data_IF_292999391551
#
_entry.id   IF_292999391551
#
_cell.length_a   1.000
_cell.length_b   1.000
_cell.length_c   1.000
_cell.angle_alpha   90.00
_cell.angle_beta   90.00
_cell.angle_gamma   90.00
#
_symmetry.space_group_name_H-M   'P 1'
#
loop_
_entity.id
_entity.type
_entity.pdbx_description
1 polymer ?
#
# COMPACT_ATOMS: atom_id res chain seq x y z
N UNK A 1 17.43 40.46 7.07
CA UNK A 1 16.33 40.69 6.07
C UNK A 1 16.13 40.06 4.91
N UNK A 2 15.62 38.60 5.32
CA UNK A 2 14.18 38.12 4.95
C UNK A 2 14.34 38.52 3.32
N UNK A 3 14.18 37.22 2.17
CA UNK A 3 12.89 36.20 2.91
C UNK A 3 13.42 34.64 2.55
N UNK A 4 13.18 33.75 3.01
CA UNK A 4 12.89 32.03 3.01
C UNK A 4 11.82 32.13 1.82
N UNK A 5 11.99 31.72 0.93
CA UNK A 5 11.29 31.05 -0.08
C UNK A 5 10.83 29.78 0.42
N UNK A 6 10.14 29.45 1.51
CA UNK A 6 9.95 27.80 1.80
C UNK A 6 8.91 27.55 0.68
N UNK A 7 9.14 27.36 -0.77
CA UNK A 7 7.67 26.52 -1.22
C UNK A 7 7.63 24.98 -0.53
N UNK A 8 6.60 25.74 -0.42
CA UNK A 8 6.07 24.27 0.42
C UNK A 8 5.54 23.40 -0.61
N UNK A 9 6.14 22.22 -0.66
CA UNK A 9 5.66 20.95 -1.03
C UNK A 9 4.03 20.74 -1.16
N UNK A 10 3.48 20.49 -2.01
CA UNK A 10 2.01 20.18 -2.11
C UNK A 10 2.08 18.96 -1.40
N UNK A 11 1.48 18.90 -0.18
CA UNK A 11 1.30 17.69 0.73
C UNK A 11 -0.11 17.01 -0.40
N UNK A 12 0.65 16.09 -1.31
CA UNK A 12 -0.19 15.33 -2.10
C UNK A 12 -0.99 14.46 -0.87
N UNK A 13 -1.83 14.94 -0.37
CA UNK A 13 -3.00 14.33 1.15
C UNK A 13 -3.96 14.22 0.08
N UNK A 14 -4.38 13.29 -0.75
CA UNK A 14 -5.59 13.25 -1.38
C UNK A 14 -5.67 12.41 -2.66
N UNK A 15 -4.67 12.50 -3.52
CA UNK A 15 -4.93 11.48 -5.01
C UNK A 15 -5.03 10.22 -4.16
N UNK A 16 -5.88 9.57 -4.33
CA UNK A 16 -6.31 7.91 -4.59
C UNK A 16 -5.51 7.95 -5.96
N UNK A 17 -4.37 8.29 -6.25
CA UNK A 17 -3.37 7.53 -7.39
C UNK A 17 -3.50 5.82 -7.29
N UNK A 18 -3.79 5.73 -8.07
CA UNK A 18 -3.83 3.96 -8.16
C UNK A 18 -2.51 3.38 -8.41
N UNK A 19 -2.31 2.77 -6.85
CA UNK A 19 -1.41 2.03 -6.28
C UNK A 19 -0.75 0.85 -7.00
N UNK A 20 0.25 1.00 -7.74
CA UNK A 20 0.79 0.50 -8.66
C UNK A 20 1.39 -0.37 -7.63
N UNK A 21 1.38 -2.05 -8.37
CA UNK A 21 2.32 -3.21 -8.22
C UNK A 21 4.01 -2.69 -8.07
N UNK A 22 4.37 -3.08 -6.44
CA UNK A 22 5.80 -3.60 -6.75
C UNK A 22 6.52 -4.88 -7.92
N UNK A 23 5.37 -5.29 -8.24
CA UNK A 23 5.49 -6.21 -8.95
C UNK A 23 6.03 -5.61 -11.13
N UNK A 24 5.26 -4.49 -10.92
CA UNK A 24 4.78 -4.08 -12.03
C UNK A 24 5.74 -3.23 -12.40
N UNK A 25 6.78 -2.55 -11.30
CA UNK A 25 7.84 -2.22 -10.85
C UNK A 25 9.33 -2.34 -11.12
N UNK A 26 9.27 -4.34 -10.66
CA UNK A 26 10.27 -4.75 -10.61
C UNK A 26 10.47 -5.13 -12.15
N UNK A 27 9.76 -4.89 -13.31
CA UNK A 27 10.09 -5.40 -14.37
C UNK A 27 11.41 -4.54 -15.01
N UNK A 28 11.29 -3.50 -14.21
CA UNK A 28 12.38 -2.31 -14.83
C UNK A 28 13.31 -1.91 -14.05
N UNK A 29 13.12 -2.59 -12.80
CA UNK A 29 14.57 -2.55 -11.98
C UNK A 29 15.33 -3.60 -10.84
N UNK A 30 16.19 -4.16 -10.65
CA UNK A 30 16.91 -4.99 -10.47
C UNK A 30 16.61 -5.17 -8.73
N UNK A 31 16.46 -3.74 -8.39
CA UNK A 31 16.81 -3.68 -6.72
C UNK A 31 15.15 -4.40 -6.12
N UNK A 32 14.04 -3.54 -7.23
CA UNK A 32 12.84 -3.98 -6.69
C UNK A 32 12.65 -5.65 -6.96
N UNK A 33 12.95 -6.38 -7.99
CA UNK A 33 12.95 -7.27 -8.30
C UNK A 33 13.61 -8.15 -6.87
N UNK A 34 15.06 -7.86 -6.27
CA UNK A 34 15.06 -8.26 -4.97
C UNK A 34 14.22 -7.83 -3.71
N UNK A 35 14.16 -7.01 -3.13
CA UNK A 35 12.81 -6.62 -2.26
C UNK A 35 11.85 -7.51 -2.85
N UNK A 36 11.21 -8.26 -3.33
CA UNK A 36 10.41 -8.77 -3.83
C UNK A 36 10.73 -10.38 -3.28
N UNK A 37 11.48 -11.20 -3.67
CA UNK A 37 12.73 -11.88 -3.45
C UNK A 37 12.79 -12.40 -2.06
N UNK A 38 13.09 -11.22 -1.60
CA UNK A 38 13.75 -11.00 0.18
C UNK A 38 12.39 -11.82 1.34
N UNK A 39 11.65 -10.73 0.68
CA UNK A 39 10.01 -11.58 1.89
C UNK A 39 9.03 -12.11 0.75
N UNK A 40 8.82 -12.64 -0.31
CA UNK A 40 8.43 -13.52 -1.40
C UNK A 40 6.89 -13.37 -1.01
N UNK A 41 5.93 -12.49 -0.77
CA UNK A 41 5.07 -11.51 -0.29
C UNK A 41 4.27 -11.89 -1.61
N UNK A 42 4.43 -12.22 -3.06
CA UNK A 42 4.11 -13.25 -4.24
C UNK A 42 3.59 -13.98 -3.81
N UNK A 43 4.06 -14.88 -3.36
CA UNK A 43 3.90 -16.57 -3.08
C UNK A 43 2.61 -16.58 -1.79
N UNK A 44 2.67 -16.16 -1.10
CA UNK A 44 1.70 -16.19 0.31
C UNK A 44 0.44 -15.26 0.16
N UNK A 45 0.75 -13.97 -0.08
CA UNK A 45 -0.09 -13.16 -0.06
C UNK A 45 -1.05 -13.18 -1.51
N UNK A 46 -1.41 -14.18 -2.49
CA UNK A 46 -2.17 -14.75 -3.33
C UNK A 46 -2.80 -13.55 -3.75
N UNK A 47 -2.65 -12.37 -4.64
CA UNK A 47 -3.04 -11.07 -5.02
C UNK A 47 -4.22 -10.24 -4.02
N UNK A 48 -3.81 -10.92 -2.74
CA UNK A 48 -4.48 -9.79 -1.87
C UNK A 48 -3.57 -8.94 -1.09
N UNK A 49 -2.58 -9.48 -1.03
CA UNK A 49 -1.05 -8.75 -0.31
C UNK A 49 -0.07 -8.35 -1.38
N UNK A 50 0.22 -7.41 -1.13
CA UNK A 50 1.51 -6.95 -2.84
C UNK A 50 2.44 -5.85 -1.74
N UNK A 51 3.35 -4.98 -2.63
CA UNK A 51 4.33 -4.38 -1.81
C UNK A 51 3.71 -2.66 -3.31
N UNK A 52 3.65 -1.92 -2.78
CA UNK A 52 3.29 -0.44 -4.00
C UNK A 52 4.89 -0.10 -4.50
N UNK A 53 4.88 0.84 -5.14
CA UNK A 53 5.87 0.89 -5.68
C UNK A 53 6.68 1.88 -4.61
N UNK A 54 6.05 2.52 -3.84
CA UNK A 54 6.66 3.63 -2.32
C UNK A 54 7.51 2.25 -1.21
N UNK A 55 7.56 0.94 -1.93
CA UNK A 55 7.77 -0.03 -0.58
C UNK A 55 7.13 -0.38 0.46
N UNK A 56 5.94 -0.12 0.69
CA UNK A 56 5.21 -0.19 1.51
C UNK A 56 3.93 -1.37 1.11
N UNK A 57 3.41 -2.29 2.10
CA UNK A 57 2.27 -2.95 2.21
C UNK A 57 1.06 -2.14 1.64
N UNK A 58 0.58 -2.88 0.86
CA UNK A 58 -0.61 -3.02 0.37
C UNK A 58 -1.13 -4.02 -0.07
N UNK A 59 -3.01 -3.95 0.45
CA UNK A 59 -3.91 -4.50 0.62
C UNK A 59 -4.65 -4.27 -0.44
N UNK A 60 -4.94 -5.26 -1.23
CA UNK A 60 -6.34 -5.73 -2.31
C UNK A 60 -7.46 -6.23 -2.23
N UNK A 61 -8.39 -5.84 -1.08
CA UNK A 61 -9.26 -6.54 -0.75
C UNK A 61 -10.29 -7.94 -1.10
N UNK A 62 -10.03 -6.85 -2.54
CA UNK A 62 -10.80 -7.91 -4.35
C UNK A 62 -9.73 -8.02 -5.23
N UNK A 63 -9.49 -8.84 -5.55
CA UNK A 63 -8.67 -8.86 -7.29
C UNK A 63 -9.55 -8.61 -8.11
N UNK A 64 -10.90 -8.48 -8.27
CA UNK A 64 -11.22 -8.17 -9.24
C UNK A 64 -11.69 -6.53 -9.84
N UNK A 65 -11.11 -6.07 -8.25
CA UNK A 65 -11.71 -4.58 -7.95
C UNK A 65 -9.61 -3.86 -7.48
N UNK A 66 -9.08 -3.87 -8.47
CA UNK A 66 -7.55 -3.71 -8.04
C UNK A 66 -7.54 -1.98 -7.36
N UNK A 67 -8.36 -1.23 -8.21
CA UNK A 67 -8.47 0.27 -7.58
C UNK A 67 -8.65 0.11 -5.95
N UNK A 68 -8.97 -0.70 -5.22
CA UNK A 68 -10.23 -0.81 -3.82
C UNK A 68 -8.56 -0.97 -3.32
N UNK A 69 -7.42 -0.86 -3.82
CA UNK A 69 -6.26 -1.10 -3.13
C UNK A 69 -5.83 -0.07 -1.98
N UNK A 70 -5.66 -0.41 -0.79
CA UNK A 70 -5.14 0.40 0.64
C UNK A 70 -3.60 0.24 0.69
N UNK A 71 -2.77 0.95 1.30
CA UNK A 71 -1.70 1.33 1.75
C UNK A 71 -2.11 1.25 3.36
N UNK A 72 -1.38 0.04 3.92
CA UNK A 72 -1.33 -0.07 5.40
C UNK A 72 -0.54 1.43 6.16
N UNK A 73 0.69 1.08 5.81
CA UNK A 73 1.83 2.23 5.92
C UNK A 73 0.57 3.58 6.09
N UNK A 74 0.01 3.91 5.50
CA UNK A 74 -0.88 5.46 5.74
C UNK A 74 -1.74 4.89 5.87
N UNK A 75 -2.70 4.02 6.29
CA UNK A 75 -4.11 3.59 6.99
C UNK A 75 -3.23 3.45 8.67
N UNK A 76 -1.92 2.60 8.99
CA UNK A 76 -1.74 3.61 10.32
C UNK A 76 -1.27 4.42 10.39
N UNK A 77 -0.78 5.29 9.43
CA UNK A 77 -0.68 6.67 10.01
C UNK A 77 -1.53 7.48 10.65
N UNK A 78 -2.82 7.80 9.15
CA UNK A 78 -4.05 8.28 9.72
C UNK A 78 -4.72 7.71 11.00
N UNK A 79 -4.58 6.35 11.40
CA UNK A 79 -5.31 5.88 12.98
C UNK A 79 -4.77 6.24 13.86
N UNK A 80 -2.81 6.54 13.73
CA UNK A 80 -2.40 6.53 14.75
C UNK A 80 -2.66 8.71 15.40
N UNK A 81 -2.84 9.01 13.97
CA UNK A 81 -3.32 10.45 13.94
C UNK A 81 -4.99 11.51 14.86
N UNK A 82 -5.50 9.88 14.59
CA UNK A 82 -7.06 9.77 14.84
C UNK A 82 -7.05 9.79 16.79
N UNK A 83 -5.78 9.18 17.16
CA UNK A 83 -5.73 8.90 18.33
C UNK A 83 -5.87 7.37 18.80
N UNK A 84 -6.04 6.65 17.82
CA UNK A 84 -5.71 5.44 17.90
C UNK A 84 -4.52 5.09 18.39
N UNK A 85 -4.80 3.96 19.68
CA UNK A 85 -3.93 3.14 20.23
C UNK A 85 -3.63 2.02 19.24
N UNK A 86 -1.91 1.94 18.88
CA UNK A 86 -1.43 0.50 18.69
C UNK A 86 -1.12 -0.10 19.50
N UNK A 87 -1.24 -1.69 19.45
CA UNK A 87 -1.68 -2.56 18.57
C UNK A 87 -2.97 -2.66 17.76
N UNK A 88 -2.99 -2.78 16.50
CA UNK A 88 -4.21 -2.39 15.94
C UNK A 88 -4.88 -3.62 14.75
N UNK A 89 -5.31 -4.79 15.04
CA UNK A 89 -5.98 -5.69 14.15
C UNK A 89 -6.98 -5.02 12.89
N UNK A 90 -6.45 -4.71 11.96
CA UNK A 90 -7.14 -4.86 10.76
C UNK A 90 -8.14 -5.90 9.68
N UNK A 91 -9.30 -5.94 9.86
CA UNK A 91 -9.77 -6.98 8.96
C UNK A 91 -10.57 -6.41 7.85
N UNK A 92 -10.26 -7.46 6.50
CA UNK A 92 -10.74 -7.40 5.63
C UNK A 92 -11.69 -8.34 4.83
N UNK A 93 -13.09 -8.10 5.30
CA UNK A 93 -14.13 -9.33 5.42
C UNK A 93 -14.32 -9.28 3.90
N UNK A 94 -14.27 -8.26 2.91
CA UNK A 94 -14.16 -8.17 1.31
C UNK A 94 -13.17 -9.65 0.94
N UNK A 95 -12.10 -10.13 1.41
CA UNK A 95 -11.00 -11.07 1.16
C UNK A 95 -11.63 -12.18 1.41
N UNK A 96 -12.52 -12.47 2.15
CA UNK A 96 -13.34 -13.75 2.45
C UNK A 96 -14.60 -14.03 1.97
N UNK A 97 -15.15 -12.58 1.61
CA UNK A 97 -16.40 -12.70 0.18
C UNK A 97 -15.80 -13.06 -0.98
N UNK A 98 -14.51 -12.72 -1.38
CA UNK A 98 -14.13 -13.42 -2.40
C UNK A 98 -13.64 -15.09 -2.95
N UNK A 99 -13.10 -15.03 -1.49
CA UNK A 99 -12.63 -16.90 -1.46
C UNK A 99 -13.71 -17.69 -1.57
N UNK A 100 -15.00 -17.40 -1.05
CA UNK A 100 -16.22 -17.89 -0.76
C UNK A 100 -16.96 -18.36 -1.77
N UNK A 101 -16.43 -17.23 -2.34
CA UNK A 101 -17.19 -16.99 -3.97
C UNK A 101 -16.47 -17.81 -5.04
N UNK A 102 -15.01 -18.25 -5.32
CA UNK A 102 -13.87 -18.75 -5.49
C UNK A 102 -13.59 -20.32 -5.43
#
# INVERSE_FOLDING_TARGET
MSDDMSMGLPSSAGEHGVLRSMQEVAMSSQEASKMLRTYNIAWWGNNYYDVNELGHISVCPDPDVPEARVDLAQLVKTREAQGQRLPALFCFPQILQHRLRS
#
